data_IF_703779689723
#
_entry.id   IF_703779689723
#
_cell.length_a   1.000
_cell.length_b   1.000
_cell.length_c   1.000
_cell.angle_alpha   90.00
_cell.angle_beta   90.00
_cell.angle_gamma   90.00
#
_symmetry.space_group_name_H-M   'P 1'
#
loop_
_entity.id
_entity.type
_entity.pdbx_description
1 polymer ?
#
# COMPACT_ATOMS: atom_id res chain seq x y z
N UNK A 1 28.80 -9.48 -16.86
CA UNK A 1 27.44 -10.82 -17.95
C UNK A 1 26.01 -9.75 -17.43
N UNK A 2 25.43 -9.15 -18.06
CA UNK A 2 24.09 -8.12 -18.31
C UNK A 2 23.69 -8.78 -18.81
N UNK A 3 22.36 -9.24 -18.25
CA UNK A 3 21.23 -9.89 -19.29
C UNK A 3 20.74 -8.54 -19.10
N UNK A 4 20.74 -8.51 -20.39
CA UNK A 4 19.80 -7.24 -21.48
C UNK A 4 18.33 -7.74 -21.42
N UNK A 5 17.22 -7.29 -20.87
CA UNK A 5 15.69 -7.75 -21.25
C UNK A 5 15.21 -7.52 -22.45
N UNK A 6 15.05 -8.23 -23.34
CA UNK A 6 14.77 -8.27 -24.90
C UNK A 6 13.30 -7.12 -24.87
N UNK A 7 12.88 -6.64 -24.87
CA UNK A 7 11.87 -6.01 -26.15
C UNK A 7 10.34 -6.13 -25.76
N UNK A 8 9.92 -5.26 -24.61
CA UNK A 8 8.57 -5.07 -24.06
C UNK A 8 8.61 -3.80 -25.58
N UNK A 9 7.58 -4.75 -26.74
CA UNK A 9 7.38 -3.71 -27.96
C UNK A 9 5.95 -4.35 -28.45
N UNK A 10 4.96 -4.77 -27.80
CA UNK A 10 3.70 -4.97 -28.45
C UNK A 10 3.00 -5.44 -27.28
N UNK A 11 2.98 -4.23 -26.36
CA UNK A 11 1.67 -3.61 -25.35
C UNK A 11 1.91 -2.67 -26.67
N UNK A 12 0.50 -2.58 -26.92
CA UNK A 12 -0.14 -1.50 -28.00
C UNK A 12 -0.83 -0.45 -27.28
N UNK A 13 0.29 0.71 -27.03
CA UNK A 13 0.10 2.05 -26.16
C UNK A 13 -1.63 2.61 -26.66
N UNK A 14 -2.58 2.70 -25.70
CA UNK A 14 -3.41 3.81 -25.61
C UNK A 14 -2.98 5.06 -24.86
N UNK A 15 -2.78 5.92 -25.86
CA UNK A 15 -2.71 7.21 -25.44
C UNK A 15 -2.72 7.85 -24.59
N UNK A 16 -1.31 8.23 -24.11
CA UNK A 16 -0.80 8.69 -22.99
C UNK A 16 -1.68 10.69 -22.75
N UNK A 17 -2.65 10.43 -22.29
CA UNK A 17 -3.29 11.61 -21.82
C UNK A 17 -3.04 11.78 -20.00
N UNK A 18 -2.35 13.26 -20.39
CA UNK A 18 -1.43 13.93 -19.22
C UNK A 18 -2.63 13.98 -17.95
N UNK A 19 -3.58 12.97 -17.42
CA UNK A 19 -4.04 13.68 -15.90
C UNK A 19 -4.37 12.34 -15.56
N UNK A 20 -3.86 11.11 -15.64
CA UNK A 20 -4.01 10.07 -14.53
C UNK A 20 -3.00 9.46 -14.00
N UNK A 21 -2.23 9.56 -13.37
CA UNK A 21 -1.08 9.03 -12.57
C UNK A 21 -0.74 8.00 -12.22
N UNK A 22 -0.51 6.87 -13.17
CA UNK A 22 -0.14 5.59 -13.40
C UNK A 22 0.79 5.17 -11.95
N UNK A 23 1.56 6.34 -11.47
CA UNK A 23 2.38 6.23 -9.96
C UNK A 23 1.83 6.31 -8.59
N UNK A 24 0.37 6.86 -8.67
CA UNK A 24 0.06 7.39 -7.66
C UNK A 24 -0.84 6.13 -6.96
N UNK A 25 -1.70 5.29 -7.06
CA UNK A 25 -1.99 4.26 -6.44
C UNK A 25 -1.08 2.84 -6.71
N UNK A 26 -0.72 2.57 -5.49
CA UNK A 26 0.10 0.74 -5.48
C UNK A 26 -1.19 -0.04 -6.05
N UNK A 27 -0.97 -0.30 -7.38
CA UNK A 27 -1.74 -1.72 -8.15
C UNK A 27 -2.51 -2.60 -6.57
N UNK A 28 -3.35 -3.24 -7.13
CA UNK A 28 -4.21 -4.04 -5.85
C UNK A 28 -3.05 -4.95 -5.68
N UNK A 29 -2.17 -5.25 -6.84
CA UNK A 29 -1.37 -6.65 -6.51
C UNK A 29 -0.19 -6.33 -5.95
N UNK A 30 -0.03 -4.77 -5.36
CA UNK A 30 1.16 -4.75 -4.00
C UNK A 30 0.65 -4.55 -3.14
N UNK A 31 -0.46 -4.35 -2.58
CA UNK A 31 -1.53 -4.73 -1.57
C UNK A 31 -1.51 -6.20 -1.19
N UNK A 32 -1.84 -6.75 -2.32
CA UNK A 32 -1.92 -8.52 -1.95
C UNK A 32 -0.37 -9.13 -1.22
N UNK A 33 0.40 -8.48 -2.19
CA UNK A 33 1.95 -8.91 -1.69
C UNK A 33 2.21 -8.53 -0.74
N UNK A 34 2.00 -7.56 -0.04
CA UNK A 34 2.38 -6.84 1.33
C UNK A 34 1.46 -7.84 2.59
N UNK A 35 0.34 -8.26 2.07
CA UNK A 35 -0.62 -9.07 2.79
C UNK A 35 0.34 -10.51 2.85
N UNK A 36 0.79 -10.74 1.47
CA UNK A 36 1.45 -12.11 1.43
C UNK A 36 2.66 -12.10 2.31
N UNK A 37 3.57 -11.48 2.31
CA UNK A 37 4.32 -11.23 2.97
C UNK A 37 4.38 -11.21 4.65
N UNK A 38 3.46 -10.37 5.11
CA UNK A 38 2.93 -9.94 6.63
C UNK A 38 2.46 -11.40 6.79
N UNK A 39 1.66 -12.31 5.85
CA UNK A 39 1.35 -13.53 6.59
C UNK A 39 1.99 -14.52 6.61
N UNK A 40 3.08 -14.34 5.61
CA UNK A 40 4.47 -15.18 5.62
C UNK A 40 5.45 -14.78 7.08
N UNK A 41 5.69 -14.04 7.08
CA UNK A 41 6.15 -13.52 8.52
C UNK A 41 5.54 -14.16 9.61
N UNK A 42 4.07 -13.30 9.87
CA UNK A 42 3.52 -14.00 11.14
C UNK A 42 3.39 -15.70 11.05
N UNK A 43 3.25 -16.18 9.95
CA UNK A 43 3.66 -18.03 9.88
C UNK A 43 4.90 -18.17 10.68
N UNK A 44 6.04 -17.51 10.35
CA UNK A 44 7.34 -17.77 10.91
C UNK A 44 8.17 -17.34 12.10
N UNK A 45 7.02 -16.46 13.16
CA UNK A 45 7.25 -15.47 13.92
C UNK A 45 8.47 -14.27 13.39
N UNK A 46 8.39 -13.93 12.43
CA UNK A 46 8.99 -12.71 11.68
C UNK A 46 8.45 -11.76 12.19
N UNK A 47 9.01 -10.48 12.56
CA UNK A 47 8.68 -9.02 11.83
C UNK A 47 8.69 -8.92 11.01
N UNK A 48 7.27 -7.97 10.31
CA UNK A 48 7.72 -7.26 8.81
C UNK A 48 7.69 -5.82 9.01
N UNK A 49 8.32 -5.24 8.93
CA UNK A 49 8.44 -3.57 8.44
C UNK A 49 8.64 -3.07 7.15
N UNK A 50 8.01 -1.86 6.46
CA UNK A 50 7.70 -1.51 5.42
C UNK A 50 8.78 0.25 5.52
N UNK A 51 9.47 0.61 4.80
CA UNK A 51 9.95 1.56 4.82
C UNK A 51 9.91 2.64 3.53
N UNK A 52 9.76 3.58 3.21
CA UNK A 52 9.41 4.61 2.14
C UNK A 52 8.29 5.54 2.27
N UNK A 53 8.29 6.14 1.05
CA UNK A 53 7.46 7.03 0.56
C UNK A 53 5.63 6.21 1.31
N UNK A 54 5.65 5.59 1.15
CA UNK A 54 4.04 4.83 1.05
C UNK A 54 3.93 4.34 2.55
N UNK A 55 4.77 4.42 3.74
CA UNK A 55 4.70 4.25 5.04
C UNK A 55 4.44 5.32 5.22
N UNK A 56 4.96 6.64 4.72
CA UNK A 56 5.46 7.74 5.95
C UNK A 56 3.61 8.58 4.77
N UNK A 57 3.11 8.42 4.40
CA UNK A 57 1.55 8.47 3.93
C UNK A 57 0.76 8.73 5.55
N UNK A 58 0.11 9.49 5.77
CA UNK A 58 -0.71 9.69 6.76
C UNK A 58 -1.89 8.93 6.68
N UNK A 59 -2.61 8.56 5.36
CA UNK A 59 -3.60 7.98 4.99
C UNK A 59 -3.62 6.82 4.92
N UNK A 60 -2.06 6.14 4.24
CA UNK A 60 -2.22 4.99 4.02
C UNK A 60 -0.73 4.02 5.22
N UNK A 61 0.23 4.94 5.94
CA UNK A 61 0.56 4.35 6.93
C UNK A 61 -0.23 3.50 8.18
N UNK A 62 -1.80 3.99 8.82
CA UNK A 62 -2.19 3.47 9.17
C UNK A 62 -2.91 2.37 8.45
N UNK A 63 -3.30 2.15 7.64
CA UNK A 63 -3.89 1.21 6.89
C UNK A 63 -2.82 -0.07 6.71
N UNK A 64 -1.41 0.15 6.70
CA UNK A 64 -0.15 -0.97 6.45
C UNK A 64 -0.39 -1.63 7.96
N UNK A 65 -0.78 -1.02 8.78
CA UNK A 65 -0.41 -0.79 10.28
C UNK A 65 -1.65 -2.11 10.31
N UNK A 66 -3.15 -1.46 9.96
CA UNK A 66 -3.96 -2.82 10.49
C UNK A 66 -4.02 -3.49 9.22
N UNK A 67 -3.23 -3.71 8.06
CA UNK A 67 -2.89 -5.27 6.83
C UNK A 67 -1.95 -6.16 8.13
N UNK A 68 -1.04 -5.84 8.90
CA UNK A 68 -0.53 -6.33 10.06
C UNK A 68 1.15 -6.00 9.94
N UNK A 69 1.07 -4.85 8.80
CA UNK A 69 2.72 -4.23 9.56
C UNK A 69 2.91 -3.85 10.70
N UNK A 70 4.45 -4.49 10.98
CA UNK A 70 4.49 -4.39 12.67
C UNK A 70 5.30 -2.56 12.74
N UNK A 71 6.26 -2.61 11.74
CA UNK A 71 7.59 -1.29 11.97
C UNK A 71 6.88 -0.46 10.65
N UNK A 72 6.74 0.75 10.77
CA UNK A 72 6.86 1.77 9.56
C UNK A 72 8.01 2.66 9.84
N UNK A 73 8.93 2.21 8.79
CA UNK A 73 10.18 3.36 8.98
C UNK A 73 10.45 4.29 7.90
N UNK A 74 10.40 5.70 8.44
CA UNK A 74 10.09 6.86 7.68
C UNK A 74 10.76 8.06 8.41
N UNK A 75 11.05 9.35 7.24
CA UNK A 75 11.46 10.48 7.88
C UNK A 75 11.17 11.15 8.84
N UNK A 76 11.59 11.78 10.06
CA UNK A 76 11.21 12.18 10.80
C UNK A 76 10.05 13.28 11.01
N UNK A 77 9.94 14.22 10.05
CA UNK A 77 8.73 15.30 9.57
C UNK A 77 7.54 14.40 9.41
N UNK A 78 7.39 13.36 8.71
CA UNK A 78 6.04 12.43 8.77
C UNK A 78 5.52 11.80 9.80
N UNK A 79 6.68 11.08 10.75
CA UNK A 79 6.23 10.22 12.17
C UNK A 79 4.95 10.88 12.91
N UNK A 80 5.52 12.22 12.94
CA UNK A 80 4.24 12.99 14.05
C UNK A 80 2.13 13.13 13.20
N UNK A 81 2.25 13.26 11.96
CA UNK A 81 1.55 12.87 10.95
C UNK A 81 0.48 11.53 10.66
N UNK A 82 1.58 10.62 10.73
CA UNK A 82 0.62 9.29 10.85
C UNK A 82 0.23 8.89 12.20
N UNK A 83 1.61 9.24 12.91
CA UNK A 83 1.31 8.75 14.45
C UNK A 83 -0.42 9.57 14.83
N UNK A 84 -0.27 10.91 14.51
CA UNK A 84 -1.43 11.47 14.94
C UNK A 84 -2.91 10.54 13.70
N UNK A 85 -2.65 10.30 12.78
CA UNK A 85 -3.80 9.44 12.14
C UNK A 85 -3.97 8.25 12.68
N UNK A 86 -3.14 7.35 12.99
CA UNK A 86 -2.82 6.12 13.66
C UNK A 86 -3.80 6.52 15.40
N UNK A 87 -4.07 7.49 15.98
CA UNK A 87 -4.62 7.40 16.81
C UNK A 87 -5.97 8.35 16.91
N UNK A 88 -6.33 8.95 15.37
CA UNK A 88 -7.89 9.06 15.02
C UNK A 88 -8.92 7.90 14.83
N UNK A 89 -8.63 7.15 15.00
CA UNK A 89 -9.45 5.80 14.72
C UNK A 89 -9.02 4.37 16.05
N UNK A 90 -9.57 3.76 15.76
CA UNK A 90 -9.01 2.38 16.55
C UNK A 90 -8.30 1.34 15.39
N UNK A 91 -7.44 0.23 15.85
CA UNK A 91 -6.59 -0.63 15.03
C UNK A 91 -7.83 -1.79 15.03
N UNK A 92 -8.95 -2.06 15.16
CA UNK A 92 -10.12 -2.87 14.30
C UNK A 92 -10.81 -1.88 13.22
N UNK A 93 -10.80 -0.47 13.05
CA UNK A 93 -11.05 0.28 12.22
C UNK A 93 -9.94 0.27 10.70
N UNK A 94 -8.69 0.14 11.27
CA UNK A 94 -7.85 0.60 9.37
C UNK A 94 -7.95 -1.10 9.88
N UNK A 95 -8.11 -2.60 10.44
CA UNK A 95 -7.83 -3.54 9.94
C UNK A 95 -9.17 -4.27 9.52
N UNK A 96 -10.42 -3.79 9.99
CA UNK A 96 -11.39 -3.91 8.89
C UNK A 96 -11.57 -3.22 7.38
N UNK A 97 -11.08 -1.61 7.39
CA UNK A 97 -10.76 -1.13 5.81
C UNK A 97 -9.33 -2.58 4.95
N UNK A 98 -8.36 -2.45 5.76
CA UNK A 98 -7.46 -3.58 5.26
C UNK A 98 -7.83 -5.07 4.19
N UNK A 99 -8.71 -5.19 5.11
CA UNK A 99 -9.68 -6.89 4.85
C UNK A 99 -10.18 -6.12 3.40
N UNK A 100 -11.32 -4.77 3.80
CA UNK A 100 -11.88 -4.31 2.63
C UNK A 100 -11.48 -3.86 1.34
N UNK A 101 -10.19 -3.13 1.10
CA UNK A 101 -9.28 -2.85 0.35
C UNK A 101 -8.63 -4.08 -0.64
N UNK A 102 -8.34 -5.75 0.50
CA UNK A 102 -8.05 -6.63 -0.49
C UNK A 102 -9.00 -7.34 -1.15
N UNK A 103 -10.19 -7.04 -0.66
CA UNK A 103 -11.48 -7.86 -1.52
C UNK A 103 -11.81 -6.69 -2.91
N UNK A 104 -11.16 -6.08 -3.02
CA UNK A 104 -11.15 -5.14 -4.50
C UNK A 104 -10.67 -5.79 -5.56
N UNK A 105 -11.73 -5.77 -6.55
CA UNK A 105 -11.28 -6.70 -7.98
C UNK A 105 -10.72 -5.16 -8.99
N UNK A 106 -11.12 -4.40 -8.68
CA UNK A 106 -10.81 -3.66 -10.21
C UNK A 106 -10.39 -1.82 -9.40
N UNK A 107 -9.32 -1.31 -9.73
CA UNK A 107 -8.76 -0.18 -9.34
C UNK A 107 -9.61 1.06 -8.62
N UNK A 108 -10.87 0.91 -9.36
CA UNK A 108 -11.89 1.81 -8.91
C UNK A 108 -13.01 1.55 -7.42
N UNK A 109 -12.80 0.26 -7.07
CA UNK A 109 -13.00 -0.54 -6.27
C UNK A 109 -12.38 -0.12 -4.90
N UNK A 110 -10.77 -0.21 -5.08
CA UNK A 110 -10.07 0.21 -4.74
C UNK A 110 -9.55 1.65 -4.37
N UNK A 111 -9.74 2.50 -5.05
CA UNK A 111 -9.85 3.72 -4.92
C UNK A 111 -11.12 4.23 -3.94
N UNK A 112 -12.15 3.67 -4.25
CA UNK A 112 -13.64 4.04 -3.38
C UNK A 112 -13.45 3.79 -1.65
N UNK A 113 -12.83 2.68 -1.49
CA UNK A 113 -11.95 2.07 -0.11
C UNK A 113 -10.81 3.62 0.25
N UNK A 114 -10.03 3.72 -0.59
CA UNK A 114 -9.03 4.49 -0.42
C UNK A 114 -9.62 6.30 -0.16
N UNK A 115 -10.68 6.32 -1.03
CA UNK A 115 -11.37 7.61 -0.77
C UNK A 115 -12.49 7.86 0.45
N UNK A 116 -12.36 6.52 1.26
CA UNK A 116 -13.64 6.65 2.42
C UNK A 116 -12.69 6.38 4.00
N UNK A 117 -11.43 6.84 3.42
CA UNK A 117 -10.64 7.01 4.83
C UNK A 117 -10.87 8.32 4.96
N UNK A 118 -10.83 8.49 6.61
CA UNK A 118 -11.34 9.55 7.60
C UNK A 118 -9.50 10.24 8.41
#
# INVERSE_FOLDING_TARGET
MCWRVKSISSVSEPMISSSTPWLLTAPIAVWRLIDHVVRAGRAHGKTVALCGELAADPRIGPLLAGLGVQELSMSPPAIANVKTALHKQTMEYWRELAQELLKAETASDMQAVLNSLK
#
